data_IF_062239377574
#
_entry.id   IF_062239377574
#
_cell.length_a   1.000
_cell.length_b   1.000
_cell.length_c   1.000
_cell.angle_alpha   90.00
_cell.angle_beta   90.00
_cell.angle_gamma   90.00
#
_symmetry.space_group_name_H-M   'P 1'
#
loop_
_entity.id
_entity.type
_entity.pdbx_description
1 polymer ?
#
# COMPACT_ATOMS: atom_id res chain seq x y z
N UNK A 1 3.82 -19.82 9.73
CA UNK A 1 3.80 -19.82 9.33
C UNK A 1 3.45 -18.93 8.28
N UNK A 2 3.96 -18.47 7.80
CA UNK A 2 3.85 -17.34 7.29
C UNK A 2 4.38 -16.98 6.25
N UNK A 3 5.16 -17.99 5.85
CA UNK A 3 5.67 -17.92 4.68
C UNK A 3 5.71 -17.70 3.38
N UNK A 4 4.25 -17.67 3.43
CA UNK A 4 3.78 -17.48 1.86
C UNK A 4 3.75 -15.83 1.38
N UNK A 5 4.10 -14.96 1.96
CA UNK A 5 4.13 -14.10 1.42
C UNK A 5 5.71 -13.61 1.05
N UNK A 6 6.39 -14.08 1.37
CA UNK A 6 7.98 -14.05 1.12
C UNK A 6 7.84 -14.93 -0.11
N UNK A 7 7.17 -16.12 -0.25
CA UNK A 7 7.33 -16.77 -1.53
C UNK A 7 6.53 -15.88 -2.43
N UNK A 8 5.21 -15.18 -2.00
CA UNK A 8 4.96 -14.75 -3.23
C UNK A 8 5.67 -13.62 -3.88
N UNK A 9 6.48 -13.11 -3.39
CA UNK A 9 7.28 -12.19 -3.90
C UNK A 9 8.26 -12.88 -5.29
N UNK A 10 8.01 -14.56 -5.30
CA UNK A 10 8.90 -14.79 -6.41
C UNK A 10 7.43 -15.29 -7.34
N UNK A 11 6.20 -15.09 -7.40
CA UNK A 11 5.67 -15.50 -8.44
C UNK A 11 5.41 -14.73 -9.28
N UNK A 12 5.85 -15.18 -10.50
CA UNK A 12 5.84 -14.19 -12.11
C UNK A 12 4.38 -14.54 -12.61
N UNK A 13 3.86 -13.20 -12.89
CA UNK A 13 2.65 -12.92 -13.77
C UNK A 13 2.80 -12.31 -14.78
N UNK A 14 2.65 -13.68 -15.63
CA UNK A 14 3.04 -13.34 -17.82
C UNK A 14 1.75 -12.36 -18.03
N UNK A 15 2.10 -11.70 -18.81
CA UNK A 15 1.62 -10.21 -19.61
C UNK A 15 0.09 -10.66 -19.78
N UNK A 16 -1.17 -10.20 -19.08
CA UNK A 16 -2.17 -10.25 -19.38
C UNK A 16 -2.87 -11.16 -18.12
N UNK A 17 -2.06 -11.80 -17.43
CA UNK A 17 -2.65 -12.42 -16.21
C UNK A 17 -2.55 -12.23 -14.72
N UNK A 18 -3.38 -11.69 -14.29
CA UNK A 18 -4.15 -10.57 -13.09
C UNK A 18 -4.13 -11.52 -11.87
N UNK A 19 -4.07 -12.76 -11.75
CA UNK A 19 -3.86 -13.35 -10.83
C UNK A 19 -3.94 -14.71 -10.57
N UNK A 20 -3.35 -15.50 -9.70
CA UNK A 20 -2.97 -17.00 -9.89
C UNK A 20 -3.00 -17.83 -8.46
N UNK A 21 -2.76 -18.98 -8.59
CA UNK A 21 -3.24 -19.43 -7.21
C UNK A 21 -1.89 -20.03 -6.77
N UNK A 22 -1.81 -19.57 -5.40
CA UNK A 22 -0.74 -20.21 -4.49
C UNK A 22 -1.44 -20.66 -3.25
N UNK A 23 -0.52 -21.61 -3.10
CA UNK A 23 -1.42 -22.97 -1.55
C UNK A 23 -2.81 -22.96 -2.02
N UNK A 24 -3.36 -22.77 -3.00
CA UNK A 24 -4.76 -23.33 -3.27
C UNK A 24 -5.58 -21.95 -2.70
N UNK A 25 -4.75 -20.56 -3.06
CA UNK A 25 -5.50 -19.23 -2.77
C UNK A 25 -5.07 -18.55 -4.24
N UNK A 26 -6.32 -17.62 -4.67
CA UNK A 26 -6.41 -17.16 -5.60
C UNK A 26 -5.56 -15.57 -5.21
N UNK A 27 -4.43 -15.19 -5.79
CA UNK A 27 -3.55 -14.24 -5.40
C UNK A 27 -3.70 -13.16 -6.71
N UNK A 28 -3.92 -12.12 -6.29
CA UNK A 28 -4.44 -11.17 -7.73
C UNK A 28 -2.71 -10.32 -7.44
N UNK A 29 -2.09 -10.09 -8.45
CA UNK A 29 -1.17 -9.20 -8.79
C UNK A 29 -1.07 -7.89 -7.65
N UNK A 30 -2.02 -7.42 -7.68
CA UNK A 30 -2.13 -6.05 -6.67
C UNK A 30 -1.85 -6.53 -5.13
N UNK A 31 -2.09 -7.27 -5.32
CA UNK A 31 -2.49 -7.73 -3.31
C UNK A 31 -0.78 -8.29 -3.35
N UNK A 32 0.07 -8.50 -4.12
CA UNK A 32 1.42 -8.98 -4.08
C UNK A 32 2.15 -7.46 -4.29
N UNK A 33 1.33 -6.26 -5.00
CA UNK A 33 2.26 -5.02 -4.62
C UNK A 33 2.03 -4.44 -3.18
N UNK A 34 0.82 -4.75 -2.47
CA UNK A 34 0.75 -4.25 -1.84
C UNK A 34 1.73 -4.72 -0.55
N UNK A 35 1.75 -6.05 -0.27
CA UNK A 35 2.35 -6.63 0.41
C UNK A 35 4.08 -6.38 0.07
N UNK A 36 4.26 -6.22 -0.82
CA UNK A 36 5.58 -6.04 -0.97
C UNK A 36 5.94 -4.54 -0.20
N UNK A 37 5.40 -3.75 -0.79
CA UNK A 37 4.94 -2.21 -0.60
C UNK A 37 5.18 -2.26 1.15
N UNK A 38 4.35 -3.04 2.24
CA UNK A 38 3.98 -2.88 3.32
C UNK A 38 5.55 -3.84 3.97
N UNK A 39 5.94 -4.83 3.60
CA UNK A 39 7.08 -5.05 4.13
C UNK A 39 8.24 -4.43 3.96
N UNK A 40 8.27 -3.39 2.38
CA UNK A 40 9.60 -2.75 2.22
C UNK A 40 9.78 -1.71 3.21
N UNK A 41 8.34 -1.11 3.28
CA UNK A 41 8.35 0.00 4.15
C UNK A 41 8.61 -0.16 5.98
N UNK A 42 7.92 -1.28 6.59
CA UNK A 42 8.18 -1.53 7.49
C UNK A 42 9.26 -2.08 7.69
N UNK A 43 10.50 -2.54 7.18
CA UNK A 43 11.77 -2.75 6.82
C UNK A 43 12.63 -1.92 6.59
N UNK A 44 12.62 -1.02 6.09
CA UNK A 44 13.72 -0.04 6.01
C UNK A 44 12.68 1.71 6.07
N UNK A 45 14.29 2.13 6.19
CA UNK A 45 13.55 3.61 6.85
C UNK A 45 13.76 4.56 5.72
N UNK A 46 12.75 4.50 4.60
CA UNK A 46 12.94 5.12 3.89
C UNK A 46 12.03 6.80 4.22
N UNK A 47 12.44 7.76 3.52
CA UNK A 47 12.05 8.96 3.88
C UNK A 47 10.79 9.16 2.43
N UNK A 48 9.81 9.34 3.65
CA UNK A 48 8.24 9.37 2.80
C UNK A 48 8.29 10.53 2.06
N UNK A 49 8.80 11.38 2.11
CA UNK A 49 8.58 12.29 0.90
C UNK A 49 9.28 12.29 0.17
N UNK A 50 10.17 11.22 -0.14
CA UNK A 50 10.71 10.81 -1.71
C UNK A 50 11.15 9.47 -1.44
N UNK A 51 10.11 8.89 -1.95
CA UNK A 51 10.15 7.50 -2.19
C UNK A 51 10.16 6.96 -3.59
N UNK A 52 10.93 5.48 -3.69
CA UNK A 52 10.98 4.85 -5.08
C UNK A 52 9.43 4.94 -5.83
N UNK A 53 9.95 4.76 -7.29
CA UNK A 53 8.84 5.15 -7.81
C UNK A 53 8.09 3.34 -7.34
N UNK A 54 8.53 2.69 -7.55
CA UNK A 54 8.03 1.09 -7.47
C UNK A 54 7.11 0.66 -6.34
N UNK A 55 7.30 1.76 -5.11
CA UNK A 55 6.86 1.85 -4.07
C UNK A 55 5.03 2.64 -4.41
N UNK A 56 3.73 1.59 -4.35
CA UNK A 56 2.55 2.31 -5.01
C UNK A 56 1.65 2.68 -3.67
N UNK A 57 1.82 1.56 -2.81
CA UNK A 57 0.71 1.14 -1.79
C UNK A 57 1.64 1.65 -0.33
N UNK A 58 0.74 3.09 0.71
CA UNK A 58 1.41 2.90 1.67
C UNK A 58 0.32 2.46 2.84
N UNK A 59 0.83 2.16 4.57
CA UNK A 59 0.03 1.86 5.27
C UNK A 59 -0.11 3.65 6.12
N UNK A 60 -0.91 3.53 6.72
CA UNK A 60 -1.66 4.59 7.07
C UNK A 60 -0.71 5.72 7.93
N UNK A 61 0.25 5.01 8.19
CA UNK A 61 1.71 5.93 9.23
C UNK A 61 2.14 6.48 7.91
N UNK A 62 2.49 5.67 7.02
CA UNK A 62 3.44 5.92 5.91
C UNK A 62 3.04 6.91 5.13
N UNK A 63 1.77 7.17 4.67
CA UNK A 63 0.71 7.49 3.87
C UNK A 63 0.42 9.29 4.43
N UNK A 64 0.71 8.95 5.97
CA UNK A 64 0.67 10.31 6.72
C UNK A 64 1.80 11.46 6.48
N UNK A 65 2.86 10.41 6.90
CA UNK A 65 4.53 11.37 6.73
C UNK A 65 4.37 11.94 5.03
N UNK A 66 4.05 10.90 4.26
CA UNK A 66 3.72 11.35 2.64
C UNK A 66 3.37 12.38 2.36
N UNK A 67 2.16 12.64 2.91
CA UNK A 67 1.59 13.83 2.99
C UNK A 67 1.49 15.11 4.06
N UNK A 68 2.61 14.89 5.02
CA UNK A 68 3.20 15.71 5.85
C UNK A 68 1.83 15.88 6.89
N UNK A 69 1.04 15.13 7.50
CA UNK A 69 -0.28 14.86 8.56
C UNK A 69 0.25 14.14 9.55
N UNK A 70 -0.50 14.35 10.42
CA UNK A 70 -0.94 13.47 11.25
C UNK A 70 -1.91 12.37 11.33
N UNK A 71 -1.40 11.04 11.85
CA UNK A 71 -2.58 9.82 11.60
C UNK A 71 -3.90 9.93 11.65
N UNK A 72 -3.86 11.09 12.84
CA UNK A 72 -5.27 11.16 12.90
C UNK A 72 -6.05 12.35 12.08
N UNK A 73 -5.35 12.72 11.85
CA UNK A 73 -5.81 14.12 10.63
C UNK A 73 -5.79 13.04 9.43
N UNK A 74 -5.36 11.65 8.87
CA UNK A 74 -5.84 11.51 8.15
C UNK A 74 -7.20 10.55 8.10
N UNK A 75 -7.06 10.17 9.37
CA UNK A 75 -7.95 9.11 9.46
C UNK A 75 -9.51 10.28 9.65
N UNK A 76 -9.39 11.11 9.90
CA UNK A 76 -10.38 12.41 9.85
C UNK A 76 -10.71 12.54 8.79
N UNK A 77 -9.82 12.76 7.29
CA UNK A 77 -10.03 12.50 5.91
C UNK A 77 -10.81 11.28 5.69
N UNK A 78 -10.45 10.38 6.04
CA UNK A 78 -11.07 9.00 5.81
C UNK A 78 -12.52 9.10 5.93
N UNK A 79 -13.04 9.60 7.30
CA UNK A 79 -14.29 9.69 7.93
C UNK A 79 -15.39 10.47 6.86
N UNK A 80 -14.37 11.47 6.24
CA UNK A 80 -15.25 12.67 5.93
C UNK A 80 -15.33 12.66 3.91
N UNK A 81 -14.37 11.19 3.70
CA UNK A 81 -15.01 10.78 2.56
C UNK A 81 -14.38 11.50 1.43
N UNK A 82 -12.92 11.79 2.17
CA UNK A 82 -12.13 13.19 1.18
C UNK A 82 -10.85 12.17 0.95
N UNK A 83 -10.47 10.78 0.99
CA UNK A 83 -9.07 10.45 0.94
C UNK A 83 -9.77 8.72 1.64
N UNK A 84 -9.67 7.83 1.08
CA UNK A 84 -9.92 6.75 1.52
C UNK A 84 -8.77 5.81 1.36
N UNK A 85 -8.95 4.18 1.96
CA UNK A 85 -8.22 3.16 1.74
C UNK A 85 -8.76 2.19 1.04
N UNK A 86 -7.66 1.25 0.30
CA UNK A 86 -8.68 0.64 -0.78
C UNK A 86 -8.32 -1.10 0.22
N UNK A 87 -7.80 -1.04 0.85
CA UNK A 87 -8.08 -1.86 1.78
C UNK A 87 -7.06 -2.11 3.44
N UNK A 88 -7.17 -2.87 3.67
CA UNK A 88 -6.69 -2.96 5.13
C UNK A 88 -5.72 -4.23 5.69
N UNK A 89 -4.75 -4.30 5.92
CA UNK A 89 -4.07 -5.58 6.59
C UNK A 89 -3.66 -5.58 8.06
N UNK A 90 -4.25 -6.38 8.61
CA UNK A 90 -4.01 -6.05 10.38
C UNK A 90 -4.26 -5.38 10.83
N UNK A 91 -5.58 -4.76 10.47
CA UNK A 91 -6.00 -3.52 11.27
C UNK A 91 -5.81 -2.47 10.53
N UNK A 92 -4.70 -2.00 9.43
CA UNK A 92 -3.86 -1.20 9.26
C UNK A 92 -4.04 -0.34 7.64
N UNK A 93 -4.88 0.27 7.77
CA UNK A 93 -5.27 0.64 6.08
C UNK A 93 -4.27 0.97 5.04
N UNK A 94 -4.45 0.50 4.01
CA UNK A 94 -3.62 0.47 3.19
C UNK A 94 -3.74 1.87 1.94
N UNK A 95 -3.57 3.04 1.85
CA UNK A 95 -3.58 3.93 0.32
C UNK A 95 -2.65 3.91 -0.28
N UNK A 96 -3.58 3.69 -1.86
CA UNK A 96 -2.66 3.67 -2.78
C UNK A 96 -2.13 4.90 -3.15
N UNK A 97 -1.12 5.18 -3.39
CA UNK A 97 -0.02 6.21 -3.55
C UNK A 97 -0.88 7.57 -4.64
N UNK A 98 -1.28 6.72 -5.45
CA UNK A 98 -1.94 7.91 -6.33
C UNK A 98 -3.14 8.43 -5.79
N UNK A 99 -4.14 7.91 -5.41
CA UNK A 99 -4.92 8.45 -4.17
C UNK A 99 -4.16 9.83 -3.28
N UNK A 100 -3.05 9.57 -2.60
CA UNK A 100 -2.84 9.88 -2.00
C UNK A 100 -1.93 11.73 -2.53
N UNK A 101 -1.59 11.18 -4.42
CA UNK A 101 -0.30 12.46 -4.70
C UNK A 101 -1.97 12.94 -5.55
N UNK A 102 -3.00 12.41 -5.45
CA UNK A 102 -4.46 13.13 -6.19
C UNK A 102 -5.05 13.89 -4.66
N UNK A 103 -4.84 13.80 -3.76
CA UNK A 103 -5.34 14.24 -2.79
C UNK A 103 -3.96 15.65 -1.95
N UNK A 104 -2.93 15.51 -2.41
CA UNK A 104 -2.19 16.32 -2.06
C UNK A 104 -2.13 17.87 -3.19
N UNK A 105 -2.37 17.30 -4.66
CA UNK A 105 -2.90 18.26 -5.31
C UNK A 105 -4.14 19.04 -4.87
N UNK A 106 -4.74 18.64 -4.99
CA UNK A 106 -6.43 19.36 -4.43
C UNK A 106 -6.29 19.78 -3.22
N UNK A 107 -5.29 19.70 -2.40
CA UNK A 107 -5.54 20.24 -1.15
C UNK A 107 -4.09 22.01 -1.24
N UNK A 108 -3.80 21.54 -2.63
CA UNK A 108 -2.46 22.84 -2.47
C UNK A 108 -2.63 24.03 -3.25
#
# INVERSE_FOLDING_TARGET
MNKKWTDINQIYFPDGVKSVYFNGKRVKKEDIQIERSFLELMSSEYDCSNLPDHIKYLPRKQAAEYLGLSESTLTRYHEKGKLTWITRRNRTPIYKREALDNFKQKTQ
#
